data_IF_595376826741
#
_entry.id   IF_595376826741
#
_cell.length_a   1.000
_cell.length_b   1.000
_cell.length_c   1.000
_cell.angle_alpha   90.00
_cell.angle_beta   90.00
_cell.angle_gamma   90.00
#
_symmetry.space_group_name_H-M   'P 1'
#
loop_
_entity.id
_entity.type
_entity.pdbx_description
1 polymer ?
#
# COMPACT_ATOMS: atom_id res chain seq x y z
N UNK A 1 20.62 -11.03 1.64
CA UNK A 1 19.26 -10.51 0.88
C UNK A 1 18.63 -10.14 2.31
N UNK A 2 18.33 -8.66 2.57
CA UNK A 2 17.98 -8.77 3.88
C UNK A 2 16.26 -8.32 3.45
N UNK A 3 15.16 -9.23 4.27
CA UNK A 3 13.88 -8.48 4.03
C UNK A 3 13.50 -8.30 5.12
N UNK A 4 12.86 -7.16 4.55
CA UNK A 4 12.12 -6.31 5.21
C UNK A 4 10.52 -6.33 5.21
N UNK A 5 9.78 -7.06 6.72
CA UNK A 5 8.45 -7.17 6.52
C UNK A 5 7.59 -6.13 6.58
N UNK A 6 6.68 -6.03 5.54
CA UNK A 6 5.57 -4.93 5.82
C UNK A 6 4.77 -4.84 6.58
N UNK A 7 4.26 -4.57 7.50
CA UNK A 7 2.93 -4.49 8.68
C UNK A 7 2.28 -3.52 8.68
N UNK A 8 1.04 -3.52 8.89
CA UNK A 8 0.06 -2.49 8.71
C UNK A 8 -0.46 -2.31 10.20
N UNK A 9 0.32 -1.60 10.89
CA UNK A 9 0.24 -1.09 11.95
C UNK A 9 -1.46 -0.12 12.43
N UNK A 10 -1.51 -0.32 13.73
CA UNK A 10 -2.95 -0.55 14.56
C UNK A 10 -3.14 1.47 14.51
N UNK A 11 -2.29 2.15 13.54
CA UNK A 11 -2.28 3.84 13.65
C UNK A 11 -2.25 4.07 11.94
N UNK A 12 -2.35 3.00 11.11
CA UNK A 12 -2.11 3.36 9.65
C UNK A 12 -3.50 4.32 8.91
N UNK A 13 -3.11 5.21 8.56
CA UNK A 13 -4.05 5.91 7.65
C UNK A 13 -4.10 5.88 6.09
N UNK A 14 -4.99 5.92 5.42
CA UNK A 14 -5.49 5.76 4.26
C UNK A 14 -5.95 7.01 3.62
N UNK A 15 -5.53 7.49 2.10
CA UNK A 15 -6.54 8.40 1.40
C UNK A 15 -6.62 7.19 -0.05
N UNK A 16 -8.07 6.59 -0.29
CA UNK A 16 -8.04 5.66 -1.25
C UNK A 16 -8.36 6.61 -2.96
N UNK A 17 -8.65 5.48 -3.45
CA UNK A 17 -8.29 6.35 -4.94
C UNK A 17 -9.19 6.98 -5.71
N UNK A 18 -10.40 7.09 -4.68
CA UNK A 18 -11.99 7.61 -4.69
C UNK A 18 -11.57 8.56 -3.67
N UNK A 19 -10.37 9.29 -2.93
CA UNK A 19 -10.64 10.57 -1.77
C UNK A 19 -11.14 10.11 -0.84
N UNK A 20 -11.38 9.13 -0.27
CA UNK A 20 -11.76 8.95 0.93
C UNK A 20 -11.25 8.64 2.00
N UNK A 21 -11.23 9.41 3.26
CA UNK A 21 -10.47 8.98 4.46
C UNK A 21 -10.78 7.19 4.69
N UNK A 22 -9.78 6.00 4.65
CA UNK A 22 -10.19 4.83 4.99
C UNK A 22 -8.83 4.64 7.10
N UNK A 23 -9.62 4.32 8.06
CA UNK A 23 -8.96 3.88 9.26
C UNK A 23 -8.15 2.83 9.19
N UNK A 24 -7.24 2.73 9.89
CA UNK A 24 -6.85 1.04 9.76
C UNK A 24 -8.33 0.69 10.26
N UNK A 25 -9.26 0.75 11.39
CA UNK A 25 -10.27 -0.49 11.23
C UNK A 25 -11.07 -1.03 10.24
N UNK A 26 -11.50 0.29 9.86
CA UNK A 26 -12.12 0.29 8.41
C UNK A 26 -11.39 -0.81 7.58
N UNK A 27 -10.16 -0.42 6.86
CA UNK A 27 -9.58 -0.94 6.27
C UNK A 27 -9.07 -2.90 6.95
N UNK A 28 -8.77 -2.86 8.31
CA UNK A 28 -8.68 -4.63 8.67
C UNK A 28 -10.03 -5.04 8.69
N UNK A 29 -11.27 -3.93 8.89
CA UNK A 29 -12.69 -4.77 8.74
C UNK A 29 -12.62 -5.33 7.17
N UNK A 30 -12.53 -4.74 6.25
CA UNK A 30 -12.52 -4.77 4.80
C UNK A 30 -12.14 -5.95 3.79
N UNK A 31 -10.88 -5.86 4.39
CA UNK A 31 -9.43 -6.78 3.69
C UNK A 31 -9.94 -8.25 3.44
N UNK A 32 -10.49 -8.97 5.16
CA UNK A 32 -11.38 -10.20 5.03
C UNK A 32 -12.65 -10.79 3.68
N UNK A 33 -13.38 -9.13 3.79
CA UNK A 33 -14.26 -9.11 2.78
C UNK A 33 -13.74 -9.11 1.39
N UNK A 34 -12.61 -8.87 0.80
CA UNK A 34 -12.06 -8.46 -0.44
C UNK A 34 -10.98 -9.58 -0.61
N UNK A 35 -10.32 -10.65 0.71
CA UNK A 35 -9.53 -11.45 0.49
C UNK A 35 -9.73 -12.85 -0.73
N UNK A 36 -9.01 -13.11 -1.18
CA UNK A 36 -9.51 -14.52 -2.49
C UNK A 36 -10.68 -13.91 -3.52
N UNK A 37 -10.98 -12.88 -3.43
CA UNK A 37 -12.39 -12.46 -4.40
C UNK A 37 -11.56 -12.35 -6.08
N UNK A 38 -10.37 -12.76 -6.31
CA UNK A 38 -9.79 -12.00 -7.63
C UNK A 38 -8.43 -13.15 -7.65
N UNK A 39 -8.51 -14.11 -7.71
CA UNK A 39 -7.59 -15.52 -7.78
C UNK A 39 -6.85 -15.01 -8.93
N UNK A 40 -7.15 -14.47 -10.05
CA UNK A 40 -6.30 -14.32 -11.11
C UNK A 40 -5.77 -12.81 -11.17
N UNK A 41 -5.73 -12.01 -10.38
CA UNK A 41 -5.81 -10.59 -9.83
C UNK A 41 -3.64 -10.94 -9.85
N UNK A 42 -3.16 -10.22 -10.95
CA UNK A 42 -1.39 -9.69 -10.65
C UNK A 42 -1.30 -8.10 -10.33
N UNK A 43 -0.29 -8.04 -9.52
CA UNK A 43 -0.13 -6.83 -9.17
C UNK A 43 1.20 -6.36 -9.37
N UNK A 44 1.79 -5.40 -10.38
CA UNK A 44 3.09 -4.84 -10.40
C UNK A 44 3.16 -3.47 -10.37
N UNK A 45 4.13 -2.54 -9.64
CA UNK A 45 5.19 -1.81 -9.25
C UNK A 45 6.19 -1.24 -10.43
N UNK A 46 5.63 -0.24 -10.65
CA UNK A 46 6.47 0.94 -11.68
C UNK A 46 7.13 2.23 -10.89
N UNK A 47 7.76 2.53 -11.48
CA UNK A 47 8.29 3.85 -11.18
C UNK A 47 8.90 4.02 -9.22
N UNK A 48 8.88 3.33 -8.78
CA UNK A 48 9.07 3.11 -7.61
C UNK A 48 10.52 3.87 -7.06
N UNK A 49 10.10 5.30 -6.26
CA UNK A 49 11.22 5.93 -5.55
C UNK A 49 11.53 5.72 -4.00
N UNK A 50 11.88 5.63 -3.50
CA UNK A 50 12.22 5.20 -1.72
C UNK A 50 13.58 6.70 -1.29
N UNK A 51 12.54 6.80 -0.37
CA UNK A 51 13.92 8.15 0.17
C UNK A 51 13.29 7.58 1.79
N UNK A 52 14.79 7.22 2.63
CA UNK A 52 14.77 7.01 3.85
C UNK A 52 15.63 7.87 5.00
N UNK A 53 15.48 7.88 6.13
CA UNK A 53 16.10 8.39 7.49
C UNK A 53 16.37 6.97 8.31
N UNK A 54 16.78 7.30 9.42
CA UNK A 54 17.04 6.27 10.33
C UNK A 54 15.34 5.55 10.94
N UNK A 55 14.11 6.60 11.25
CA UNK A 55 13.02 6.52 11.16
C UNK A 55 12.02 6.33 10.58
N UNK A 56 12.26 7.15 9.29
CA UNK A 56 10.98 6.77 8.28
C UNK A 56 11.29 6.92 7.22
N UNK A 57 10.76 5.81 6.11
CA UNK A 57 10.75 5.88 4.78
C UNK A 57 9.59 6.23 4.20
N UNK A 58 9.54 6.98 2.34
CA UNK A 58 8.50 7.53 1.79
C UNK A 58 8.85 6.81 0.39
N UNK A 59 7.71 5.93 0.04
CA UNK A 59 7.63 5.16 -0.93
C UNK A 59 6.93 5.88 -2.48
N UNK A 60 7.41 5.95 -3.04
CA UNK A 60 6.20 6.61 -3.97
C UNK A 60 6.48 5.43 -5.37
N UNK A 61 5.49 4.87 -5.86
CA UNK A 61 5.27 3.95 -7.13
C UNK A 61 3.73 4.46 -7.78
N UNK A 62 3.88 3.84 -9.19
CA UNK A 62 2.66 3.48 -10.18
C UNK A 62 1.93 2.01 -9.61
N UNK A 63 0.97 1.50 -8.73
CA UNK A 63 0.79 0.07 -8.75
C UNK A 63 -0.28 0.05 -10.01
N UNK A 64 -0.06 -1.21 -10.87
CA UNK A 64 -1.00 -1.98 -11.36
C UNK A 64 -1.45 -2.96 -11.65
N UNK A 65 -3.29 -2.95 -11.55
CA UNK A 65 -3.63 -4.37 -10.96
C UNK A 65 -4.50 -5.18 -12.04
N UNK A 66 -3.64 -6.20 -12.32
CA UNK A 66 -4.33 -6.57 -13.71
C UNK A 66 -5.15 -8.19 -13.62
N UNK A 67 -6.88 -7.90 -13.93
CA UNK A 67 -7.58 -8.86 -13.25
C UNK A 67 -8.81 -9.55 -14.73
N UNK A 68 -8.52 -10.32 -15.98
CA UNK A 68 -8.51 -10.44 -16.89
C UNK A 68 -8.30 -9.63 -17.89
N UNK A 69 -9.01 -8.89 -18.92
CA UNK A 69 -8.71 -7.84 -19.15
C UNK A 69 -8.52 -6.37 -18.75
N UNK A 70 -9.18 -6.47 -17.92
CA UNK A 70 -9.26 -4.94 -17.07
C UNK A 70 -7.80 -4.58 -16.39
N UNK A 71 -7.69 -3.57 -16.69
CA UNK A 71 -6.15 -2.80 -16.42
C UNK A 71 -6.21 -1.96 -15.08
N UNK A 72 -6.02 -2.02 -14.35
CA UNK A 72 -6.47 -0.54 -13.14
C UNK A 72 -4.60 -0.05 -12.67
N UNK A 73 -4.82 1.44 -12.85
CA UNK A 73 -3.40 2.06 -12.22
C UNK A 73 -3.90 2.53 -11.40
N UNK A 74 -2.88 3.46 -10.42
CA UNK A 74 -3.08 4.36 -9.35
C UNK A 74 -1.68 4.47 -9.21
N UNK A 75 -1.52 5.60 -8.67
CA UNK A 75 -0.30 6.50 -8.26
C UNK A 75 -0.18 6.45 -6.54
N UNK A 76 0.76 6.26 -5.86
CA UNK A 76 0.33 5.60 -4.61
C UNK A 76 1.94 6.44 -4.13
N UNK A 77 1.91 6.97 -2.97
CA UNK A 77 2.51 7.22 -1.58
C UNK A 77 2.38 7.37 0.23
N UNK A 78 3.74 6.04 0.22
CA UNK A 78 3.10 5.50 1.48
C UNK A 78 4.30 5.86 2.45
N UNK A 79 4.22 6.42 3.53
CA UNK A 79 5.02 6.96 4.45
C UNK A 79 5.15 5.73 5.71
N UNK A 80 6.26 5.02 5.92
CA UNK A 80 6.08 4.25 6.96
C UNK A 80 7.31 4.64 8.23
N UNK A 81 7.20 3.56 9.38
CA UNK A 81 8.09 3.60 10.50
C UNK A 81 9.18 2.20 10.18
N UNK A 82 10.39 2.70 10.29
CA UNK A 82 11.45 1.47 10.43
C UNK A 82 11.32 1.77 11.77
N UNK A 83 11.58 0.28 12.69
CA UNK A 83 11.70 -0.25 13.26
C UNK A 83 12.13 -1.53 13.32
N UNK A 84 13.38 -1.75 13.83
CA UNK A 84 14.16 -2.85 13.69
C UNK A 84 14.80 -3.20 12.45
N UNK A 85 13.96 -4.35 12.21
CA UNK A 85 14.19 -5.01 10.46
C UNK A 85 12.65 -5.01 9.68
N UNK A 86 11.98 -4.03 10.69
CA UNK A 86 10.43 -3.93 10.05
C UNK A 86 10.19 -2.42 9.41
N UNK A 87 8.63 -2.21 8.52
CA UNK A 87 8.60 -1.10 7.89
C UNK A 87 6.85 -1.37 8.43
N UNK A 88 6.56 -0.19 9.10
CA UNK A 88 4.82 -0.45 9.87
C UNK A 88 4.62 0.86 8.86
N UNK A 89 3.05 0.36 8.37
CA UNK A 89 2.67 1.71 7.59
C UNK A 89 2.30 2.36 8.31
N UNK A 90 2.76 3.79 8.38
CA UNK A 90 1.82 4.79 9.10
C UNK A 90 0.53 5.53 7.75
N UNK A 91 0.69 6.04 6.38
CA UNK A 91 0.06 6.63 5.86
C UNK A 91 0.18 5.90 4.52
N UNK A 92 -0.85 5.96 3.56
CA UNK A 92 -0.88 5.82 2.18
C UNK A 92 -1.45 6.47 1.57
N UNK A 93 -1.68 6.93 0.62
CA UNK A 93 -2.44 8.09 -0.42
C UNK A 93 -2.23 7.36 -1.54
N UNK A 94 -3.69 6.88 -2.40
CA UNK A 94 -3.66 6.49 -3.50
C UNK A 94 -4.64 7.23 -4.57
N UNK A 95 -4.36 7.84 -5.94
CA UNK A 95 -4.53 8.71 -7.18
C UNK A 95 -5.07 7.57 -7.95
N UNK A 96 -6.22 7.22 -8.95
CA UNK A 96 -6.04 6.52 -10.00
C UNK A 96 -6.00 7.46 -11.77
N UNK A 97 -5.13 6.78 -11.65
CA UNK A 97 -4.98 7.36 -13.22
C UNK A 97 -5.50 7.09 -14.44
#
# INVERSE_FOLDING_TARGET
MVSISMQVGGVTRMINGDGDAVSFHMFSDWLPTVYGKFPSRSVALENVDIQYSDKHGLATYTEIQITGDTINKRKSSAVSLIVEDRALWLHLIEEWV
#
